data_IF_701925759655
#
_entry.id   IF_701925759655
#
_cell.length_a   1.000
_cell.length_b   1.000
_cell.length_c   1.000
_cell.angle_alpha   90.00
_cell.angle_beta   90.00
_cell.angle_gamma   90.00
#
_symmetry.space_group_name_H-M   'P 1'
#
loop_
_entity.id
_entity.type
_entity.pdbx_description
1 polymer ?
#
# COMPACT_ATOMS: atom_id res chain seq x y z
N UNK A 1 -15.89 12.42 -13.52
CA UNK A 1 -15.52 13.53 -14.20
C UNK A 1 -14.55 13.76 -13.79
N UNK A 2 -12.98 14.37 -14.81
CA UNK A 2 -11.76 14.14 -14.24
C UNK A 2 -11.56 15.65 -13.20
N UNK A 3 -10.73 15.60 -12.49
CA UNK A 3 -10.74 16.79 -11.19
C UNK A 3 -9.84 17.96 -12.39
N UNK A 4 -10.70 18.81 -12.52
CA UNK A 4 -9.70 20.29 -13.07
C UNK A 4 -8.88 20.49 -12.10
N UNK A 5 -7.20 20.23 -12.33
CA UNK A 5 -6.15 20.82 -10.97
C UNK A 5 -6.02 22.22 -11.25
N UNK A 6 -6.78 23.01 -12.37
CA UNK A 6 -6.19 24.39 -12.40
C UNK A 6 -6.94 24.88 -11.18
N UNK A 7 -8.38 24.46 -11.46
CA UNK A 7 -9.86 25.14 -10.61
C UNK A 7 -9.55 24.72 -8.75
N UNK A 8 -9.01 23.37 -8.88
CA UNK A 8 -8.60 23.19 -7.70
C UNK A 8 -7.94 23.58 -6.81
N UNK A 9 -6.56 24.61 -7.55
CA UNK A 9 -5.44 25.15 -7.42
C UNK A 9 -5.97 26.35 -6.91
N UNK A 10 -6.77 27.25 -7.54
CA UNK A 10 -7.32 28.28 -7.52
C UNK A 10 -8.21 28.21 -5.62
N UNK A 11 -9.32 27.39 -5.88
CA UNK A 11 -9.94 27.25 -4.46
C UNK A 11 -9.27 27.02 -3.53
N UNK A 12 -7.93 25.85 -3.44
CA UNK A 12 -7.13 26.22 -2.58
C UNK A 12 -6.05 27.02 -2.40
N UNK A 13 -5.96 28.29 -3.43
CA UNK A 13 -5.51 29.05 -2.67
C UNK A 13 -6.08 30.50 -2.00
N UNK A 14 -7.62 30.40 -2.30
CA UNK A 14 -8.53 31.26 -1.62
C UNK A 14 -8.43 30.47 -0.57
N UNK A 15 -9.00 29.41 -0.62
CA UNK A 15 -8.80 28.70 1.10
C UNK A 15 -7.66 28.49 2.18
N UNK A 16 -6.87 28.76 1.41
CA UNK A 16 -5.37 28.79 2.41
C UNK A 16 -5.25 30.28 2.53
N UNK A 17 -5.55 31.31 1.86
CA UNK A 17 -5.31 32.78 2.22
C UNK A 17 -6.57 33.11 3.87
N UNK A 18 -7.41 32.41 3.34
CA UNK A 18 -8.64 32.27 4.89
C UNK A 18 -7.66 31.88 6.10
N UNK A 19 -7.06 31.03 5.98
CA UNK A 19 -6.39 30.02 7.17
C UNK A 19 -4.62 30.71 7.58
N UNK A 20 -4.29 31.87 6.59
CA UNK A 20 -3.01 32.66 6.77
C UNK A 20 -3.60 34.07 6.92
N UNK A 21 -4.46 34.57 7.55
CA UNK A 21 -4.79 36.47 7.85
C UNK A 21 -3.84 37.30 7.46
N UNK A 22 -2.41 37.28 8.00
CA UNK A 22 -1.46 37.60 7.99
C UNK A 22 -0.41 37.72 6.34
N UNK A 23 -0.83 36.59 5.49
CA UNK A 23 0.02 36.19 4.40
C UNK A 23 -0.38 37.14 2.52
N UNK A 24 0.59 37.96 2.25
CA UNK A 24 -0.06 38.19 1.01
C UNK A 24 0.56 37.32 -0.12
N UNK A 25 0.23 37.98 -1.33
CA UNK A 25 1.09 36.91 -2.71
C UNK A 25 1.04 35.70 -2.42
N UNK A 26 -0.61 34.86 -1.91
CA UNK A 26 0.03 33.42 -1.78
C UNK A 26 -0.49 32.71 -3.53
N UNK A 27 0.76 31.69 -2.94
CA UNK A 27 0.89 30.88 -4.34
C UNK A 27 1.23 29.59 -4.29
N UNK A 28 0.68 28.81 -5.26
CA UNK A 28 0.71 27.64 -4.75
C UNK A 28 1.24 26.96 -6.49
N UNK A 29 2.46 26.25 -6.35
CA UNK A 29 2.67 25.38 -7.09
C UNK A 29 1.90 24.35 -8.38
N UNK A 30 2.28 23.96 -9.04
CA UNK A 30 1.57 22.69 -9.86
C UNK A 30 1.11 21.55 -8.41
N UNK A 31 -0.04 20.87 -8.33
CA UNK A 31 -0.32 19.62 -7.76
C UNK A 31 0.24 18.49 -8.47
N UNK A 32 1.31 17.83 -7.60
CA UNK A 32 1.81 16.72 -8.07
C UNK A 32 0.97 15.50 -7.45
N UNK A 33 0.79 14.20 -8.02
CA UNK A 33 0.41 13.00 -7.63
C UNK A 33 1.40 12.36 -6.94
N UNK A 34 1.97 11.80 -5.57
CA UNK A 34 2.73 11.09 -5.52
C UNK A 34 2.53 9.60 -5.65
N UNK A 35 3.03 8.71 -6.57
CA UNK A 35 2.74 7.32 -7.52
C UNK A 35 1.11 7.09 -6.85
N UNK A 36 0.82 5.93 -6.90
CA UNK A 36 -0.27 5.66 -6.56
C UNK A 36 -0.35 5.14 -5.31
N UNK A 37 -1.42 5.59 -4.99
CA UNK A 37 -2.34 5.99 -3.29
C UNK A 37 -3.71 5.15 -4.33
N UNK A 38 -4.22 4.16 -3.64
CA UNK A 38 -5.42 3.34 -4.15
C UNK A 38 -6.75 3.77 -3.23
N UNK A 39 -6.49 4.26 -2.01
CA UNK A 39 -7.25 4.40 -1.05
C UNK A 39 -7.95 5.76 -0.93
N UNK A 40 -7.10 6.82 -0.88
CA UNK A 40 -7.40 8.17 -1.00
C UNK A 40 -6.54 9.10 -1.90
N UNK A 41 -6.77 10.28 -1.95
CA UNK A 41 -5.70 11.13 -3.11
C UNK A 41 -5.35 11.89 -2.24
N UNK A 42 -4.17 11.79 -2.70
CA UNK A 42 -2.91 12.81 -2.45
C UNK A 42 -2.42 13.46 -3.15
N UNK A 43 -2.26 14.47 -2.86
CA UNK A 43 -1.16 15.84 -3.33
C UNK A 43 -0.28 16.19 -3.08
N UNK A 44 0.84 16.49 -3.42
CA UNK A 44 1.80 17.67 -3.18
C UNK A 44 2.23 18.61 -3.87
N UNK A 45 2.49 19.52 -3.33
CA UNK A 45 2.67 20.93 -3.58
C UNK A 45 3.47 21.62 -2.76
N UNK A 46 3.85 23.06 -3.22
CA UNK A 46 4.82 23.94 -2.59
C UNK A 46 4.05 25.03 -2.06
N UNK A 47 3.48 25.82 -0.79
CA UNK A 47 2.47 27.29 -0.32
C UNK A 47 3.43 28.03 -0.58
N UNK A 48 3.78 29.14 -1.60
CA UNK A 48 4.43 30.22 -1.51
C UNK A 48 3.98 31.55 -0.85
N UNK A 49 4.31 32.18 0.26
CA UNK A 49 3.79 33.66 -0.13
C UNK A 49 4.90 34.72 0.78
N UNK A 50 4.20 35.97 0.99
CA UNK A 50 5.22 36.93 1.34
C UNK A 50 4.45 37.51 3.28
N UNK A 51 5.18 37.39 3.85
CA UNK A 51 4.64 37.90 5.37
C UNK A 51 5.49 39.09 6.41
N UNK A 52 5.16 39.91 6.48
CA UNK A 52 6.82 40.50 7.04
C UNK A 52 7.28 41.37 6.14
N UNK A 53 7.10 41.46 4.58
CA UNK A 53 7.98 41.79 4.20
C UNK A 53 9.11 40.41 3.41
N UNK A 54 8.97 39.58 4.30
CA UNK A 54 9.68 38.09 3.49
C UNK A 54 9.13 37.04 2.82
N UNK A 55 10.34 36.80 1.33
CA UNK A 55 9.25 35.45 1.13
C UNK A 55 9.42 34.24 1.50
N UNK A 56 8.27 33.61 1.88
CA UNK A 56 8.55 32.19 2.41
C UNK A 56 7.97 31.53 1.80
N UNK A 57 8.16 29.94 1.96
CA UNK A 57 7.69 28.69 1.16
C UNK A 57 7.30 27.62 2.32
N UNK A 58 6.17 26.65 2.03
CA UNK A 58 6.27 25.47 2.75
C UNK A 58 5.77 24.21 2.14
N UNK A 59 6.38 23.02 1.93
CA UNK A 59 5.72 21.93 0.84
C UNK A 59 5.18 21.14 2.26
N UNK A 60 3.88 20.86 1.27
CA UNK A 60 2.67 20.09 1.91
C UNK A 60 1.99 18.87 1.32
N UNK A 61 2.00 18.45 2.11
CA UNK A 61 0.86 16.65 1.14
C UNK A 61 -0.53 17.19 1.46
N UNK A 62 -1.66 17.18 0.69
CA UNK A 62 -2.89 17.11 0.85
C UNK A 62 -3.48 15.63 0.51
N UNK A 63 -3.94 15.06 1.59
CA UNK A 63 -4.52 13.98 1.51
C UNK A 63 -6.51 14.41 1.82
N UNK A 64 -7.22 13.85 0.68
CA UNK A 64 -8.58 13.66 0.93
C UNK A 64 -9.38 12.34 0.62
N UNK A 65 -10.65 12.41 0.97
CA UNK A 65 -11.37 10.70 0.43
C UNK A 65 -11.85 11.10 -0.90
N UNK A 66 -11.52 9.76 -1.27
CA UNK A 66 -11.60 9.34 -3.17
C UNK A 66 -13.08 10.11 -2.98
N UNK A 67 -13.26 10.74 -4.70
CA UNK A 67 -14.65 10.98 -4.61
C UNK A 67 -15.31 10.12 -5.60
N UNK A 68 -14.75 9.25 -6.41
CA UNK A 68 -15.22 8.05 -7.00
C UNK A 68 -14.22 6.87 -6.96
N UNK A 69 -14.72 5.39 -7.03
CA UNK A 69 -14.21 4.36 -6.88
C UNK A 69 -13.64 4.02 -5.42
N UNK A 70 -14.31 4.62 -4.49
CA UNK A 70 -14.22 3.86 -3.42
C UNK A 70 -13.56 2.31 -3.06
N UNK A 71 -12.54 2.41 -1.89
CA UNK A 71 -11.80 1.13 -1.72
C UNK A 71 -12.49 0.60 -0.80
N UNK A 72 -12.69 1.34 0.57
CA UNK A 72 -13.13 1.16 2.04
C UNK A 72 -14.61 1.72 2.03
N UNK A 73 -15.74 1.06 2.58
CA UNK A 73 -17.27 1.82 2.58
C UNK A 73 -17.31 2.95 3.01
N UNK A 74 -16.20 3.32 4.05
CA UNK A 74 -16.19 4.29 4.65
C UNK A 74 -14.90 5.37 5.21
N UNK A 75 -14.80 6.41 4.99
CA UNK A 75 -13.17 7.42 4.90
C UNK A 75 -13.74 8.52 5.85
N UNK A 76 -12.94 8.46 7.06
CA UNK A 76 -12.39 8.89 8.22
C UNK A 76 -11.41 9.89 8.29
N UNK A 77 -11.35 11.06 7.24
CA UNK A 77 -9.95 11.67 7.50
C UNK A 77 -10.13 12.29 8.28
N UNK A 78 -11.11 13.28 8.96
CA UNK A 78 -10.78 14.22 10.55
C UNK A 78 -10.48 13.02 11.47
N UNK A 79 -10.57 11.51 11.47
CA UNK A 79 -9.88 10.86 12.21
C UNK A 79 -8.34 11.01 11.96
N UNK A 80 -8.22 10.82 10.66
CA UNK A 80 -6.55 10.73 10.69
C UNK A 80 -5.68 11.77 10.82
N UNK A 81 -6.50 13.11 10.55
CA UNK A 81 -5.95 14.06 11.37
C UNK A 81 -5.84 14.42 12.23
N UNK A 82 -6.47 13.88 13.03
CA UNK A 82 -6.80 13.94 14.76
C UNK A 82 -6.07 13.03 15.05
N UNK A 83 -5.76 11.84 14.74
CA UNK A 83 -4.22 11.10 15.26
C UNK A 83 -3.43 11.70 15.37
N UNK A 84 -3.16 12.07 13.85
CA UNK A 84 -1.89 12.59 14.09
C UNK A 84 -1.35 13.87 14.37
N UNK A 85 -2.70 14.81 14.73
CA UNK A 85 -2.49 15.89 15.38
C UNK A 85 -1.70 15.58 17.15
N UNK A 86 -2.85 14.65 17.71
CA UNK A 86 -2.37 13.97 18.77
C UNK A 86 -1.53 13.78 19.20
N UNK A 87 -0.42 12.40 17.84
CA UNK A 87 0.95 12.11 18.37
C UNK A 87 1.86 12.74 18.05
N UNK A 88 1.80 14.01 17.10
CA UNK A 88 2.55 15.13 17.11
C UNK A 88 3.00 16.01 18.24
N UNK A 89 1.67 16.37 18.95
CA UNK A 89 2.07 17.01 19.74
C UNK A 89 2.33 16.67 21.27
N UNK A 90 1.78 15.23 21.50
CA UNK A 90 1.45 14.96 22.59
C UNK A 90 3.09 13.39 23.00
N UNK A 91 3.64 13.20 22.02
CA UNK A 91 3.99 12.05 22.24
C UNK A 91 5.72 11.92 21.21
N UNK A 92 6.38 11.00 21.13
CA UNK A 92 7.69 11.04 20.25
C UNK A 92 7.67 9.77 19.03
N UNK A 93 6.00 9.55 18.58
CA UNK A 93 6.05 9.02 18.02
C UNK A 93 6.23 9.87 16.55
N UNK A 94 7.41 9.24 15.42
CA UNK A 94 7.48 9.84 14.27
C UNK A 94 6.40 10.29 13.18
N UNK A 95 5.49 11.25 13.26
CA UNK A 95 4.42 11.86 12.32
C UNK A 95 4.63 13.32 11.47
N UNK A 96 4.04 13.18 10.83
CA UNK A 96 3.98 14.87 9.76
C UNK A 96 3.04 15.30 10.55
N UNK A 97 3.77 16.80 11.26
CA UNK A 97 3.12 18.23 11.57
C UNK A 97 1.74 18.30 10.39
N UNK A 98 0.66 18.14 11.35
CA UNK A 98 -0.62 18.20 10.63
C UNK A 98 -0.89 20.10 10.56
N UNK A 99 -1.10 20.05 9.17
CA UNK A 99 -1.69 22.11 9.01
C UNK A 99 -2.76 22.60 9.46
N UNK A 100 -4.00 22.18 8.39
CA UNK A 100 -5.02 22.26 8.40
C UNK A 100 -6.41 20.93 7.97
N UNK A 101 -7.62 21.18 8.80
CA UNK A 101 -8.62 20.28 8.01
C UNK A 101 -9.62 20.96 7.78
N UNK A 102 -10.03 20.15 6.51
CA UNK A 102 -11.62 20.77 5.87
C UNK A 102 -12.35 19.55 5.91
N UNK A 103 -13.59 19.79 6.54
CA UNK A 103 -14.75 18.49 6.66
C UNK A 103 -15.66 19.31 5.47
N UNK A 104 -15.69 20.51 4.93
CA UNK A 104 -16.95 20.88 4.03
C UNK A 104 -16.07 20.44 2.75
N UNK A 105 -17.17 19.70 1.49
CA UNK A 105 -16.83 19.36 0.91
C UNK A 105 -16.45 20.66 -0.20
N UNK A 106 -17.43 21.62 -0.09
CA UNK A 106 -17.63 22.75 -0.90
C UNK A 106 -16.23 23.31 -1.20
N UNK A 107 -14.96 22.64 -0.52
CA UNK A 107 -14.07 23.57 -1.40
C UNK A 107 -13.63 23.08 -2.70
N UNK A 108 -12.74 21.57 -2.14
CA UNK A 108 -12.30 20.90 -3.12
C UNK A 108 -13.34 19.54 -3.89
N UNK A 109 -14.17 19.48 -3.37
CA UNK A 109 -15.45 18.40 -3.72
C UNK A 109 -15.54 17.19 -3.26
N UNK A 110 -14.27 16.91 -1.48
CA UNK A 110 -14.17 15.96 -0.58
C UNK A 110 -13.75 16.55 0.35
N UNK A 111 -13.71 16.29 1.79
CA UNK A 111 -13.14 16.71 2.84
C UNK A 111 -11.64 15.95 2.94
N UNK A 112 -10.85 17.13 3.30
CA UNK A 112 -9.12 17.14 3.16
C UNK A 112 -8.90 17.44 4.70
N UNK A 113 -7.12 17.13 4.34
CA UNK A 113 -6.27 17.70 5.34
C UNK A 113 -5.11 18.20 4.77
N UNK A 114 -4.68 19.14 4.99
CA UNK A 114 -2.53 19.80 4.63
C UNK A 114 -2.33 19.40 5.79
N UNK A 115 -0.72 18.87 5.76
CA UNK A 115 0.30 18.14 6.57
C UNK A 115 1.66 18.61 5.69
N UNK A 116 2.70 18.91 6.78
CA UNK A 116 4.07 19.00 6.17
C UNK A 116 4.50 18.28 5.84
N UNK A 117 5.06 18.54 4.03
CA UNK A 117 5.62 17.41 3.43
C UNK A 117 7.27 17.00 4.47
N UNK A 118 7.70 15.81 5.09
CA UNK A 118 8.60 15.19 5.29
C UNK A 118 9.68 15.16 3.71
N UNK A 119 10.82 14.92 4.23
CA UNK A 119 11.92 14.62 2.80
C UNK A 119 12.23 13.25 3.60
N UNK A 120 12.15 12.29 2.32
CA UNK A 120 12.46 10.38 2.85
C UNK A 120 11.64 10.07 1.84
N UNK A 121 11.87 8.79 1.43
CA UNK A 121 11.30 7.82 0.76
C UNK A 121 10.58 6.56 1.83
N UNK A 122 9.60 5.93 0.95
CA UNK A 122 9.25 4.80 1.04
C UNK A 122 9.32 3.71 0.44
N UNK A 123 9.75 2.40 0.91
CA UNK A 123 9.48 1.08 -0.01
C UNK A 123 8.54 1.01 -0.64
N UNK A 124 8.64 1.00 -1.85
CA UNK A 124 7.12 0.81 -2.72
C UNK A 124 6.57 -0.72 -2.82
N UNK A 125 5.21 -0.74 -3.09
CA UNK A 125 4.20 -1.90 -2.82
C UNK A 125 4.39 -2.23 -4.46
N UNK A 126 4.43 -1.51 -4.90
CA UNK A 126 4.07 -1.77 -6.75
C UNK A 126 5.81 -0.87 -7.98
N UNK A 127 6.17 -1.29 -8.34
CA UNK A 127 6.44 -2.32 -8.18
C UNK A 127 7.45 -3.01 -6.36
N UNK A 128 7.34 -4.27 -6.08
CA UNK A 128 7.84 -4.63 -5.05
C UNK A 128 8.90 -4.07 -4.23
N UNK A 129 9.41 -3.66 -2.92
CA UNK A 129 10.12 -3.64 -2.26
C UNK A 129 11.77 -4.63 -2.02
N UNK A 130 10.80 -5.35 -2.32
CA UNK A 130 11.67 -6.87 -3.05
C UNK A 130 12.10 -7.48 -4.06
N UNK A 131 11.79 -6.58 -5.05
CA UNK A 131 12.37 -6.68 -6.45
C UNK A 131 12.88 -5.30 -6.84
N UNK A 132 12.58 -3.76 -6.18
CA UNK A 132 13.16 -2.81 -6.70
C UNK A 132 13.31 -1.52 -5.63
N UNK A 133 13.97 -0.70 -5.75
CA UNK A 133 13.94 0.67 -5.18
C UNK A 133 14.70 0.64 -4.14
N UNK A 134 14.17 1.50 -2.72
CA UNK A 134 15.44 2.09 -1.84
C UNK A 134 15.68 0.72 -0.27
N UNK A 135 15.19 -0.34 -0.50
CA UNK A 135 15.00 -1.58 0.09
C UNK A 135 15.66 -2.32 -0.79
N UNK A 136 15.47 -2.85 -1.90
CA UNK A 136 16.73 -3.70 -2.61
C UNK A 136 18.04 -3.12 -2.87
N UNK A 137 17.98 -1.99 -3.02
CA UNK A 137 19.22 -1.42 -3.49
C UNK A 137 20.27 -1.37 -2.07
N UNK A 138 19.35 -1.19 -0.79
CA UNK A 138 20.15 -1.10 0.68
C UNK A 138 21.07 -2.43 0.93
N UNK A 139 21.97 -2.01 1.53
CA UNK A 139 22.50 -3.34 2.14
C UNK A 139 22.04 -4.44 3.20
N UNK A 140 22.37 -5.50 3.13
CA UNK A 140 21.72 -6.34 4.81
C UNK A 140 21.51 -5.47 5.97
N UNK A 141 22.70 -4.90 6.47
CA UNK A 141 22.35 -4.18 7.80
C UNK A 141 21.60 -2.84 7.59
N UNK A 142 21.26 -2.08 6.48
CA UNK A 142 20.66 -1.44 6.33
C UNK A 142 18.63 -1.99 5.97
N UNK A 143 18.85 -3.20 5.69
CA UNK A 143 17.59 -3.33 5.34
C UNK A 143 16.70 -4.06 7.08
N UNK A 144 18.10 -4.64 7.70
CA UNK A 144 17.76 -5.01 9.19
C UNK A 144 17.39 -3.81 9.99
N UNK A 145 18.30 -2.54 9.50
CA UNK A 145 17.82 -1.54 10.18
C UNK A 145 16.69 -0.50 9.95
N UNK A 146 16.24 -0.66 8.97
CA UNK A 146 15.03 -0.22 8.38
C UNK A 146 13.81 -1.09 9.04
N UNK A 147 14.06 -2.10 8.75
CA UNK A 147 12.95 -3.32 9.85
C UNK A 147 12.40 -3.15 11.54
N UNK A 148 13.98 -2.50 12.42
CA UNK A 148 13.35 -2.46 13.27
C UNK A 148 13.27 -0.92 13.85
N UNK A 149 13.52 -0.69 12.75
CA UNK A 149 13.20 1.41 12.96
C UNK A 149 11.44 0.99 12.58
N UNK A 150 10.96 0.26 11.95
CA UNK A 150 9.63 0.23 11.68
C UNK A 150 8.65 -0.36 13.20
N UNK A 151 9.37 -1.63 13.33
CA UNK A 151 9.13 -2.59 14.74
C UNK A 151 9.40 -1.43 15.75
N UNK A 152 10.08 -0.29 16.09
CA UNK A 152 10.45 0.60 17.44
C UNK A 152 9.71 1.47 17.22
N UNK A 153 8.76 2.02 15.63
CA UNK A 153 7.72 2.95 15.66
C UNK A 153 6.50 2.66 16.05
N UNK A 154 6.34 1.27 15.75
CA UNK A 154 4.78 0.26 16.01
C UNK A 154 4.89 0.27 17.61
N UNK A 155 6.18 -0.09 18.11
CA UNK A 155 5.86 -0.37 19.82
C UNK A 155 5.53 0.84 19.99
N UNK A 156 6.43 2.07 19.99
CA UNK A 156 5.84 3.40 20.18
C UNK A 156 4.41 3.86 20.47
N UNK A 157 4.05 3.30 19.60
CA UNK A 157 2.27 3.62 19.31
C UNK A 157 1.63 2.44 20.33
N UNK A 158 2.00 1.51 20.06
CA UNK A 158 1.53 0.14 21.23
C UNK A 158 1.41 0.91 23.10
N UNK A 159 2.83 1.69 22.77
CA UNK A 159 2.97 1.65 24.15
C UNK A 159 2.42 2.89 24.71
N UNK A 160 1.50 3.73 24.06
CA UNK A 160 0.86 5.11 24.55
C UNK A 160 -0.47 4.49 25.34
N UNK A 161 -0.70 5.37 26.27
CA UNK A 161 -1.65 5.72 26.88
C UNK A 161 -2.81 6.08 26.24
N UNK A 162 -3.49 6.00 25.76
CA UNK A 162 -4.95 6.20 24.55
C UNK A 162 -6.08 6.90 25.23
N UNK A 163 -6.00 6.33 26.17
CA UNK A 163 -7.27 7.35 27.59
C UNK A 163 -6.64 8.68 27.85
N UNK A 164 -5.41 8.80 28.11
CA UNK A 164 -4.72 10.37 28.69
C UNK A 164 -4.83 10.72 27.14
N UNK A 165 -4.24 10.21 26.23
CA UNK A 165 -4.46 11.01 24.86
C UNK A 165 -5.77 11.11 24.67
N UNK A 166 -6.99 10.86 25.22
CA UNK A 166 -8.35 11.04 24.56
C UNK A 166 -8.75 10.23 22.91
N UNK A 167 -8.12 9.36 22.58
CA UNK A 167 -7.90 8.46 21.61
C UNK A 167 -9.07 7.71 21.48
N UNK A 168 -10.25 7.71 22.50
CA UNK A 168 -11.48 7.02 22.31
C UNK A 168 -12.62 7.11 20.97
N UNK A 169 -12.34 8.08 20.50
CA UNK A 169 -13.17 8.64 19.28
C UNK A 169 -13.18 7.43 17.95
N UNK A 170 -11.68 6.65 18.02
CA UNK A 170 -11.31 5.36 17.31
C UNK A 170 -12.37 4.29 17.90
N UNK A 171 -13.26 4.29 19.14
CA UNK A 171 -14.09 3.20 19.39
C UNK A 171 -13.45 2.87 20.89
N UNK A 172 -14.32 3.17 21.95
CA UNK A 172 -13.78 2.60 22.84
C UNK A 172 -14.90 1.18 22.98
N UNK A 173 -14.01 0.23 23.69
CA UNK A 173 -14.67 -0.74 23.78
C UNK A 173 -15.06 -1.01 25.31
N UNK A 174 -16.33 -1.75 25.64
CA UNK A 174 -16.82 -2.04 27.17
C UNK A 174 -15.53 -2.66 27.88
N UNK A 175 -15.18 -3.95 27.39
CA UNK A 175 -14.10 -4.35 27.56
C UNK A 175 -13.17 -5.11 26.66
N UNK A 176 -11.99 -6.03 26.76
CA UNK A 176 -11.05 -6.10 25.50
C UNK A 176 -12.15 -6.76 24.38
N UNK A 177 -12.55 -8.36 24.82
CA UNK A 177 -13.09 -9.16 24.15
C UNK A 177 -14.50 -8.57 22.87
N UNK A 178 -14.60 -7.36 23.43
CA UNK A 178 -16.24 -6.03 22.49
C UNK A 178 -14.89 -5.52 21.27
N UNK A 179 -13.29 -5.53 21.58
CA UNK A 179 -12.48 -5.09 20.78
C UNK A 179 -12.53 -5.88 19.37
N UNK A 180 -12.65 -7.34 19.49
CA UNK A 180 -12.55 -8.19 18.38
C UNK A 180 -13.87 -8.39 17.83
N UNK A 181 -14.65 -8.21 18.88
CA UNK A 181 -15.99 -7.97 18.34
C UNK A 181 -16.52 -6.52 17.21
N UNK A 182 -16.00 -5.76 17.65
CA UNK A 182 -15.86 -4.42 16.97
C UNK A 182 -15.54 -4.79 15.56
N UNK A 183 -14.05 -5.04 15.95
CA UNK A 183 -13.19 -5.50 14.30
C UNK A 183 -13.60 -6.71 13.32
N UNK A 184 -14.32 -7.53 13.68
CA UNK A 184 -15.56 -8.49 13.51
C UNK A 184 -16.59 -7.91 12.73
N UNK A 185 -17.01 -7.32 13.57
CA UNK A 185 -18.72 -6.39 12.80
C UNK A 185 -17.92 -5.84 11.83
N UNK A 186 -17.18 -5.06 11.98
CA UNK A 186 -16.48 -3.54 10.35
C UNK A 186 -16.59 -4.62 9.44
N UNK A 187 -15.23 -5.72 9.86
CA UNK A 187 -14.90 -6.29 8.38
C UNK A 187 -16.08 -7.14 7.42
N UNK A 188 -16.70 -8.21 8.44
CA UNK A 188 -18.20 -8.06 8.40
C UNK A 188 -19.77 -7.65 7.35
N UNK A 189 -19.32 -6.61 7.58
CA UNK A 189 -20.15 -5.09 6.52
C UNK A 189 -18.48 -5.09 5.81
N UNK A 190 -17.86 -4.90 5.51
CA UNK A 190 -16.89 -4.70 4.31
C UNK A 190 -16.96 -5.88 3.22
N UNK A 191 -17.18 -6.83 4.08
CA UNK A 191 -17.52 -8.45 3.07
C UNK A 191 -18.67 -8.48 2.25
N UNK A 192 -19.41 -8.11 2.75
CA UNK A 192 -20.81 -7.60 2.12
C UNK A 192 -21.21 -6.92 1.35
N UNK A 193 -20.33 -5.32 1.48
CA UNK A 193 -20.62 -4.19 0.89
C UNK A 193 -19.30 -4.40 -0.18
N UNK A 194 -18.69 -5.24 -0.59
CA UNK A 194 -17.58 -5.29 -1.09
C UNK A 194 -18.36 -6.82 -2.54
N UNK A 195 -19.51 -7.13 -2.02
CA UNK A 195 -20.14 -8.39 -2.64
C UNK A 195 -20.81 -7.20 -4.03
N UNK A 196 -21.09 -7.75 -5.51
CA UNK A 196 -21.48 -6.69 -6.54
C UNK A 196 -23.16 -7.48 -6.65
N UNK A 197 -23.42 -8.02 -5.86
CA UNK A 197 -24.94 -8.94 -5.63
C UNK A 197 -25.03 -9.77 -3.92
N UNK A 198 -26.21 -10.00 -3.18
CA UNK A 198 -26.09 -10.50 -2.17
C UNK A 198 -25.43 -12.30 -2.27
N UNK A 199 -25.60 -12.51 -3.83
CA UNK A 199 -25.64 -14.33 -4.26
C UNK A 199 -24.00 -14.27 -4.29
N UNK A 200 -22.99 -13.46 -4.64
CA UNK A 200 -21.80 -13.65 -5.13
C UNK A 200 -21.40 -13.94 -3.39
N UNK A 201 -20.70 -15.88 -4.40
CA UNK A 201 -19.89 -16.48 -3.23
C UNK A 201 -18.09 -16.57 -3.09
N UNK A 202 -17.65 -16.08 -1.86
CA UNK A 202 -16.24 -16.15 -1.67
C UNK A 202 -16.00 -17.31 -0.74
N UNK A 203 -15.89 -18.68 -1.11
CA UNK A 203 -16.09 -19.72 -0.25
C UNK A 203 -15.21 -19.57 0.50
N UNK A 204 -13.63 -19.18 0.77
CA UNK A 204 -12.66 -19.28 1.19
C UNK A 204 -12.54 -18.32 2.39
N UNK A 205 -13.52 -17.04 1.73
CA UNK A 205 -13.98 -16.03 2.73
C UNK A 205 -14.18 -15.99 3.46
N UNK A 206 -15.79 -16.70 3.26
CA UNK A 206 -16.96 -16.78 3.69
C UNK A 206 -16.32 -17.74 5.39
N UNK A 207 -15.51 -19.05 5.15
CA UNK A 207 -15.30 -19.90 5.80
C UNK A 207 -14.49 -19.21 6.96
N UNK A 208 -13.71 -18.43 6.56
CA UNK A 208 -12.57 -17.57 7.56
C UNK A 208 -13.54 -16.98 8.44
N UNK A 209 -14.02 -16.12 8.24
CA UNK A 209 -15.04 -15.13 8.66
C UNK A 209 -16.25 -16.24 9.70
N UNK A 210 -16.35 -17.34 9.06
CA UNK A 210 -16.95 -18.25 10.17
C UNK A 210 -15.90 -18.84 11.18
N UNK A 211 -14.99 -18.95 10.58
CA UNK A 211 -13.79 -19.23 11.83
C UNK A 211 -13.31 -18.39 12.92
N UNK A 212 -12.72 -16.94 12.35
CA UNK A 212 -12.81 -15.94 13.11
C UNK A 212 -14.05 -15.67 14.02
N UNK A 213 -15.57 -16.25 13.74
CA UNK A 213 -16.02 -15.32 14.46
C UNK A 213 -16.28 -16.85 15.81
N UNK A 214 -15.57 -18.13 15.40
CA UNK A 214 -16.16 -19.07 16.03
C UNK A 214 -14.83 -18.91 17.15
N UNK A 215 -13.53 -18.59 16.75
CA UNK A 215 -12.51 -18.82 17.61
C UNK A 215 -11.93 -17.20 17.86
N UNK A 216 -12.96 -16.43 18.61
CA UNK A 216 -12.80 -15.11 18.75
C UNK A 216 -12.18 -15.19 20.50
N UNK A 217 -11.20 -14.54 20.73
CA UNK A 217 -10.30 -14.13 22.36
C UNK A 217 -10.98 -12.81 22.78
N UNK A 218 -9.77 -12.74 24.24
CA UNK A 218 -10.18 -11.80 24.74
C UNK A 218 -8.70 -11.20 24.86
N UNK A 219 -8.22 -10.14 24.39
CA UNK A 219 -7.02 -9.58 24.66
C UNK A 219 -6.39 -9.22 25.90
N UNK A 220 -5.45 -9.25 26.32
CA UNK A 220 -5.20 -9.22 27.34
C UNK A 220 -4.83 -7.64 27.90
N UNK A 221 -4.58 -6.96 26.45
CA UNK A 221 -4.61 -5.33 27.00
C UNK A 221 -5.01 -4.76 25.32
N UNK A 222 -5.50 -3.77 25.31
CA UNK A 222 -5.96 -2.80 24.15
C UNK A 222 -4.94 -1.43 23.83
N UNK A 223 -4.66 -1.26 22.93
CA UNK A 223 -3.94 0.02 22.55
C UNK A 223 -4.04 0.72 21.42
N UNK A 224 -3.94 1.92 21.24
CA UNK A 224 -3.85 2.54 19.84
C UNK A 224 -2.97 1.57 18.78
N UNK A 225 -4.03 1.54 18.09
CA UNK A 225 -3.42 0.13 16.99
C UNK A 225 -3.05 1.04 15.41
N UNK A 226 -2.09 1.10 15.13
CA UNK A 226 -2.23 1.30 13.69
C UNK A 226 -2.50 1.49 12.39
N UNK A 227 -2.84 0.29 12.12
CA UNK A 227 -3.71 -0.29 11.26
C UNK A 227 -2.74 -1.25 9.84
N UNK A 228 -2.64 0.06 9.15
CA UNK A 228 -2.02 0.18 8.45
C UNK A 228 -0.62 0.02 8.16
N UNK A 229 -0.06 -1.22 9.36
CA UNK A 229 1.39 -1.08 10.12
C UNK A 229 2.58 -1.53 9.20
N UNK A 230 2.86 -1.29 8.16
CA UNK A 230 4.12 -1.77 7.11
C UNK A 230 5.18 -0.93 6.80
N UNK A 231 6.03 -0.85 6.45
CA UNK A 231 7.85 -0.86 5.73
C UNK A 231 7.14 0.04 4.38
N UNK A 232 5.98 0.03 3.94
CA UNK A 232 5.76 0.89 2.59
C UNK A 232 4.37 2.14 3.06
N UNK A 233 4.57 2.77 4.49
CA UNK A 233 3.97 3.49 5.23
C UNK A 233 4.65 3.82 6.34
N UNK A 234 6.06 3.50 5.95
CA UNK A 234 6.96 4.18 7.07
C UNK A 234 8.28 5.23 5.94
N UNK A 235 8.41 6.28 6.24
CA UNK A 235 8.90 7.23 5.40
C UNK A 235 10.59 7.15 5.90
N UNK A 236 11.43 6.69 5.37
CA UNK A 236 13.23 6.68 5.39
C UNK A 236 13.81 7.48 5.12
N UNK A 237 14.40 8.39 6.02
CA UNK A 237 15.52 9.33 5.48
C UNK A 237 16.97 8.41 4.36
N UNK A 238 17.42 9.63 3.61
CA UNK A 238 18.76 9.23 3.07
C UNK A 238 19.65 9.75 2.90
N UNK A 239 20.97 9.47 2.96
CA UNK A 239 21.30 7.64 3.01
C UNK A 239 20.85 7.06 3.96
N UNK A 240 21.11 7.34 5.34
CA UNK A 240 20.90 7.17 6.57
C UNK A 240 19.98 5.17 6.72
N UNK A 241 18.84 5.99 6.40
CA UNK A 241 17.55 4.72 6.39
C UNK A 241 16.92 4.73 7.92
N UNK A 242 16.67 6.09 8.25
CA UNK A 242 16.60 6.04 9.70
C UNK A 242 14.92 6.26 9.52
N UNK A 243 14.28 6.06 10.48
CA UNK A 243 12.35 6.37 10.40
C UNK A 243 12.14 7.84 10.28
N UNK A 244 11.59 8.32 9.70
CA UNK A 244 11.76 10.13 10.01
C UNK A 244 10.09 9.80 9.71
N UNK A 245 9.01 9.46 9.39
CA UNK A 245 7.85 9.23 9.96
C UNK A 245 7.09 7.41 9.75
N UNK A 246 5.91 7.96 10.32
CA UNK A 246 5.12 6.51 10.36
C UNK A 246 3.58 7.23 9.80
N UNK A 247 2.76 6.41 8.50
CA UNK A 247 2.15 7.39 7.88
C UNK A 247 0.87 6.76 7.77
N UNK A 248 -0.32 7.61 7.33
CA UNK A 248 -1.50 6.30 7.06
C UNK A 248 -2.01 5.54 7.71
N UNK A 249 -2.75 6.65 8.65
CA UNK A 249 -3.73 6.15 10.00
C UNK A 249 -5.15 5.98 9.81
N UNK A 250 -5.37 5.36 8.11
CA UNK A 250 -7.09 5.42 7.85
C UNK A 250 -7.65 3.98 8.10
N UNK A 251 -7.05 3.55 8.87
CA UNK A 251 -6.96 1.81 9.69
C UNK A 251 -7.08 2.01 10.76
N UNK A 252 -6.34 3.06 11.64
CA UNK A 252 -6.03 3.10 12.88
C UNK A 252 -7.23 2.55 13.83
N UNK A 253 -7.47 1.99 15.02
CA UNK A 253 -8.44 1.46 15.95
C UNK A 253 -7.78 1.14 17.34
N UNK A 254 -8.31 1.25 17.70
CA UNK A 254 -8.31 0.70 19.78
C UNK A 254 -8.66 -0.96 19.67
N UNK A 255 -7.15 -1.55 19.74
CA UNK A 255 -7.07 -3.02 19.87
C UNK A 255 -6.22 -3.80 20.38
N UNK A 256 -6.32 -5.16 20.07
CA UNK A 256 -4.94 -5.97 20.10
C UNK A 256 -4.05 -5.53 19.46
N UNK A 257 -2.67 -5.35 20.26
CA UNK A 257 -1.44 -4.90 19.08
C UNK A 257 -0.77 -6.07 18.63
N UNK A 258 -1.20 -6.91 18.79
CA UNK A 258 -0.99 -8.27 17.48
C UNK A 258 -1.59 -8.50 16.11
N UNK A 259 -2.52 -7.13 16.14
CA UNK A 259 -2.96 -7.18 15.31
C UNK A 259 -1.90 -6.59 14.09
N UNK A 260 -1.50 -5.65 14.31
CA UNK A 260 -0.62 -4.64 13.62
C UNK A 260 0.83 -5.32 13.34
N UNK A 261 1.09 -6.62 14.23
CA UNK A 261 2.55 -7.19 13.71
C UNK A 261 1.86 -8.27 13.10
N UNK A 262 0.42 -8.74 13.23
CA UNK A 262 0.05 -9.78 11.76
C UNK A 262 0.57 -9.27 10.58
N UNK A 263 -0.42 -8.44 10.74
CA UNK A 263 -0.26 -6.86 9.40
C UNK A 263 0.72 -6.90 9.16
N UNK A 264 2.04 -6.85 9.79
CA UNK A 264 3.22 -6.70 9.06
C UNK A 264 3.87 -7.54 8.58
N UNK A 265 4.07 -8.71 9.26
CA UNK A 265 4.11 -10.20 8.91
C UNK A 265 3.08 -10.43 7.22
N UNK A 266 2.01 -10.13 7.13
CA UNK A 266 1.05 -10.78 6.18
C UNK A 266 1.48 -9.78 4.83
N UNK A 267 2.02 -8.21 5.24
CA UNK A 267 2.21 -7.47 3.73
C UNK A 267 3.56 -7.98 3.76
N UNK A 268 4.95 -8.31 4.36
CA UNK A 268 5.86 -8.73 3.49
C UNK A 268 5.54 -10.04 3.09
N UNK A 269 4.38 -11.16 3.36
CA UNK A 269 5.01 -12.30 2.69
C UNK A 269 3.77 -11.78 1.53
N UNK A 270 3.08 -11.23 1.49
CA UNK A 270 2.71 -10.94 0.15
C UNK A 270 3.78 -9.71 -1.34
N UNK A 271 4.51 -9.23 -0.53
CA UNK A 271 5.62 -8.40 -1.14
C UNK A 271 6.48 -9.11 -1.67
N UNK A 272 7.14 -10.43 -0.96
CA UNK A 272 7.75 -11.33 -1.46
C UNK A 272 6.97 -12.24 -2.16
N UNK A 273 6.64 -13.59 -1.65
CA UNK A 273 6.08 -14.62 -1.76
C UNK A 273 4.86 -14.48 -2.89
N UNK A 274 3.97 -13.43 -2.54
CA UNK A 274 2.70 -13.22 -2.78
C UNK A 274 3.24 -12.71 -4.71
N UNK A 275 4.43 -11.97 -4.87
CA UNK A 275 4.66 -11.57 -6.26
C UNK A 275 5.97 -12.81 -6.69
N UNK A 276 5.69 -13.64 -5.84
CA UNK A 276 6.98 -14.79 -6.63
C UNK A 276 8.88 -14.76 -6.85
N UNK A 277 8.62 -13.11 -5.73
CA UNK A 277 10.28 -12.91 -5.47
C UNK A 277 10.52 -13.47 -4.00
N UNK A 278 11.95 -13.71 -4.01
CA UNK A 278 12.83 -14.05 -2.80
C UNK A 278 12.57 -13.13 -1.91
N UNK A 279 12.59 -13.06 -0.84
CA UNK A 279 12.60 -12.33 0.63
C UNK A 279 14.47 -11.88 0.99
N UNK A 280 15.01 -10.40 0.79
CA UNK A 280 15.79 -9.95 0.62
C UNK A 280 16.62 -10.52 2.34
N UNK A 281 17.82 -10.84 1.75
CA UNK A 281 18.78 -10.66 2.76
C UNK A 281 18.86 -9.44 3.86
N UNK A 282 18.93 -9.84 4.76
CA UNK A 282 18.89 -9.05 6.39
C UNK A 282 17.73 -8.33 6.78
N UNK A 283 16.26 -8.91 6.39
CA UNK A 283 14.98 -8.88 6.07
C UNK A 283 14.67 -10.04 7.70
N UNK A 284 14.89 -9.77 8.71
CA UNK A 284 14.28 -10.62 10.17
C UNK A 284 13.53 -11.75 10.03
N UNK A 285 13.44 -12.28 10.68
CA UNK A 285 12.52 -13.32 10.80
C UNK A 285 11.37 -13.40 11.24
N UNK A 286 10.09 -13.66 11.20
CA UNK A 286 8.89 -13.26 11.70
C UNK A 286 9.58 -13.75 13.16
N UNK A 287 10.12 -14.85 13.73
CA UNK A 287 9.98 -15.27 15.09
C UNK A 287 11.51 -14.03 15.73
N UNK A 288 12.46 -13.68 14.93
CA UNK A 288 13.40 -12.72 15.82
C UNK A 288 12.33 -11.48 15.58
N UNK A 289 11.57 -11.24 15.10
CA UNK A 289 10.49 -9.60 15.33
C UNK A 289 9.84 -9.75 16.76
N UNK A 290 9.17 -11.10 16.75
CA UNK A 290 8.88 -11.38 17.72
C UNK A 290 9.28 -11.10 18.52
N UNK A 291 10.24 -11.92 19.10
CA UNK A 291 10.89 -12.00 20.29
C UNK A 291 11.70 -10.56 20.31
N UNK A 292 11.71 -9.20 19.81
CA UNK A 292 12.36 -8.41 19.63
C UNK A 292 11.10 -7.45 20.21
N UNK A 293 9.91 -7.46 19.67
CA UNK A 293 8.48 -6.93 19.84
C UNK A 293 8.42 -7.31 21.55
N UNK A 294 8.46 -8.58 21.71
CA UNK A 294 8.30 -9.08 23.61
C UNK A 294 9.25 -8.29 24.09
N UNK A 295 10.80 -8.06 23.62
CA UNK A 295 11.52 -7.60 24.81
C UNK A 295 11.36 -5.90 24.71
N UNK A 296 10.80 -5.48 23.47
CA UNK A 296 10.97 -3.71 23.69
C UNK A 296 9.45 -3.52 24.38
N UNK A 297 8.52 -4.31 24.27
CA UNK A 297 7.27 -3.99 25.41
C UNK A 297 7.25 -4.61 26.20
N UNK A 298 7.91 -5.61 26.74
CA UNK A 298 7.76 -6.17 28.29
C UNK A 298 6.10 -7.42 28.00
N UNK A 299 5.48 -7.66 26.86
CA UNK A 299 4.35 -8.23 26.41
C UNK A 299 4.36 -9.20 25.51
N UNK A 300 3.94 -10.40 25.97
CA UNK A 300 3.88 -12.01 25.28
C UNK A 300 2.65 -12.06 24.15
N UNK A 301 3.72 -12.74 22.84
CA UNK A 301 2.58 -12.61 22.32
C UNK A 301 1.89 -14.28 21.58
N UNK A 302 0.76 -13.94 22.07
CA UNK A 302 -0.57 -15.25 22.17
C UNK A 302 -1.13 -15.25 21.26
N UNK A 303 -1.48 -14.75 20.44
CA UNK A 303 -3.13 -14.72 19.83
C UNK A 303 -2.36 -14.51 17.85
N UNK A 304 -1.12 -14.79 17.94
CA UNK A 304 -0.40 -14.31 16.61
C UNK A 304 -1.45 -14.89 15.47
N UNK A 305 -1.67 -16.58 15.51
CA UNK A 305 -2.45 -17.59 14.72
C UNK A 305 -3.96 -16.46 14.29
N UNK A 306 -4.40 -16.27 15.28
CA UNK A 306 -5.99 -15.80 14.81
C UNK A 306 -5.50 -14.27 14.72
N UNK A 307 -4.80 -12.93 15.12
CA UNK A 307 -4.61 -12.10 14.15
C UNK A 307 -4.17 -12.25 12.70
N UNK A 308 -3.07 -13.59 12.18
CA UNK A 308 -2.20 -13.44 11.11
C UNK A 308 -3.98 -14.06 10.69
N UNK A 309 -4.35 -14.69 10.77
CA UNK A 309 -6.06 -15.47 10.22
C UNK A 309 -6.53 -13.56 9.77
N UNK A 310 -7.17 -13.16 10.61
CA UNK A 310 -7.44 -11.88 10.66
C UNK A 310 -6.82 -10.94 9.81
N UNK A 311 -5.15 -10.72 9.76
CA UNK A 311 -4.64 -9.56 9.26
C UNK A 311 -5.18 -10.27 7.24
N UNK A 312 -5.07 -11.50 6.83
CA UNK A 312 -4.78 -11.96 5.94
C UNK A 312 -6.53 -11.89 5.07
N UNK A 313 -7.64 -12.08 6.00
CA UNK A 313 -8.75 -11.58 5.85
C UNK A 313 -8.94 -10.33 5.58
N UNK A 314 -8.73 -9.63 6.12
CA UNK A 314 -8.52 -7.96 6.22
C UNK A 314 -8.14 -7.72 5.06
N UNK A 315 -6.68 -8.10 4.36
CA UNK A 315 -6.16 -7.67 3.58
C UNK A 315 -6.57 -8.47 1.97
N UNK A 316 -7.10 -9.68 2.14
CA UNK A 316 -8.29 -10.13 0.79
C UNK A 316 -9.31 -9.56 0.46
N UNK A 317 -10.11 -9.11 1.26
CA UNK A 317 -11.06 -8.26 1.17
C UNK A 317 -10.60 -6.80 0.48
N UNK A 318 -9.75 -6.19 0.90
CA UNK A 318 -8.94 -5.06 0.41
C UNK A 318 -8.21 -5.19 -1.22
N UNK A 319 -7.88 -6.42 -1.01
CA UNK A 319 -7.47 -6.88 -2.66
C UNK A 319 -8.19 -7.25 -4.12
N UNK A 320 -10.00 -7.91 -3.05
CA UNK A 320 -10.92 -8.08 -4.06
C UNK A 320 -11.59 -7.04 -4.36
N UNK A 321 -11.80 -6.05 -3.08
CA UNK A 321 -12.32 -4.44 -3.67
C UNK A 321 -11.18 -3.85 -4.54
N UNK A 322 -10.35 -4.03 -4.81
CA UNK A 322 -9.04 -3.13 -5.56
C UNK A 322 -9.33 -3.91 -7.24
N UNK A 323 -9.30 -5.08 -7.10
CA UNK A 323 -9.63 -6.08 -8.61
C UNK A 323 -11.11 -5.52 -9.00
N UNK A 324 -11.95 -5.75 -7.98
CA UNK A 324 -12.99 -5.39 -8.80
C UNK A 324 -13.28 -3.61 -9.37
N UNK A 325 -12.54 -2.95 -8.67
CA UNK A 325 -12.45 -1.45 -8.48
C UNK A 325 -11.48 -1.70 -10.10
N UNK A 326 -10.62 -2.02 -10.26
CA UNK A 326 -9.80 -1.85 -12.10
C UNK A 326 -11.08 -2.56 -12.99
N UNK A 327 -11.36 -3.59 -12.55
CA UNK A 327 -12.18 -4.15 -13.65
C UNK A 327 -13.54 -2.95 -13.94
N UNK A 328 -14.26 -2.62 -12.87
CA UNK A 328 -15.17 -1.19 -13.21
C UNK A 328 -14.34 0.03 -13.66
N UNK A 329 -13.58 0.02 -13.89
CA UNK A 329 -12.55 1.01 -14.57
C UNK A 329 -11.97 0.79 -16.25
N UNK A 330 -12.87 -0.56 -16.20
CA UNK A 330 -12.07 -1.43 -17.80
C UNK A 330 -11.12 -2.23 -17.77
N UNK A 331 -9.89 -2.15 -16.45
CA UNK A 331 -9.05 -3.12 -16.98
C UNK A 331 -9.60 -4.76 -16.94
N UNK A 332 -8.84 -5.45 -17.59
CA UNK A 332 -9.36 -6.96 -17.90
C UNK A 332 -9.10 -7.77 -16.66
N UNK A 333 -9.59 -8.14 -15.58
CA UNK A 333 -9.08 -8.62 -14.61
C UNK A 333 -9.99 -10.07 -14.80
N UNK A 334 -9.84 -10.80 -14.57
CA UNK A 334 -10.33 -12.60 -14.74
C UNK A 334 -11.27 -12.69 -13.41
N UNK A 335 -11.93 -13.41 -13.33
CA UNK A 335 -12.40 -13.76 -12.17
C UNK A 335 -12.09 -14.90 -11.12
N UNK A 336 -11.42 -15.84 -11.62
CA UNK A 336 -9.79 -17.01 -11.16
C UNK A 336 -9.87 -15.76 -10.07
N UNK A 337 -8.95 -14.44 -10.57
CA UNK A 337 -7.42 -13.52 -10.05
C UNK A 337 -8.66 -13.02 -8.71
N UNK A 338 -9.93 -12.76 -8.63
CA UNK A 338 -10.76 -12.44 -7.36
C UNK A 338 -10.72 -13.56 -6.68
N UNK A 339 -11.05 -14.36 -6.81
CA UNK A 339 -11.48 -15.93 -6.17
C UNK A 339 -9.87 -16.48 -5.84
N UNK A 340 -9.01 -16.48 -6.43
CA UNK A 340 -7.71 -16.68 -6.24
C UNK A 340 -6.70 -16.15 -6.51
N UNK A 341 -6.24 -15.28 -5.38
CA UNK A 341 -5.37 -14.67 -5.04
C UNK A 341 -4.27 -15.14 -4.09
N UNK A 342 -3.17 -14.49 -3.87
CA UNK A 342 -2.22 -14.87 -2.40
C UNK A 342 -3.05 -14.68 -1.19
N UNK A 343 -3.95 -13.80 -0.89
CA UNK A 343 -4.54 -14.20 0.72
C UNK A 343 -5.13 -14.99 0.94
N UNK A 344 -6.00 -15.42 -0.52
CA UNK A 344 -7.01 -16.24 -0.06
C UNK A 344 -6.77 -17.75 0.05
N UNK A 345 -5.09 -17.48 -0.95
CA UNK A 345 -4.38 -19.31 -0.66
C UNK A 345 -3.60 -19.11 0.29
N UNK A 346 -3.14 -18.03 1.40
CA UNK A 346 -2.66 -18.02 2.27
C UNK A 346 -3.81 -18.58 3.81
N UNK A 347 -5.24 -18.32 3.41
CA UNK A 347 -6.04 -18.46 4.58
C UNK A 347 -6.27 -20.05 4.25
N UNK A 348 -6.44 -20.07 3.10
CA UNK A 348 -6.78 -21.69 2.77
C UNK A 348 -5.63 -22.66 3.40
N UNK A 349 -4.04 -22.14 3.01
CA UNK A 349 -2.84 -22.95 4.16
C UNK A 349 -3.39 -22.65 5.51
N UNK A 350 -3.66 -21.77 6.47
CA UNK A 350 -3.69 -21.09 7.59
C UNK A 350 -4.65 -21.94 8.65
N UNK A 351 -6.06 -22.28 7.65
CA UNK A 351 -7.26 -22.73 7.99
C UNK A 351 -7.49 -24.64 7.63
N UNK A 352 -6.47 -25.03 6.78
CA UNK A 352 -6.58 -26.51 6.05
C UNK A 352 -7.70 -26.46 5.08
N UNK A 353 -8.77 -25.35 4.60
CA UNK A 353 -9.60 -25.39 3.61
C UNK A 353 -9.01 -25.53 2.47
N UNK A 354 -9.58 -26.05 1.53
CA UNK A 354 -9.49 -26.24 0.23
C UNK A 354 -9.03 -25.07 -0.49
N UNK A 355 -7.55 -25.16 -1.45
CA UNK A 355 -6.99 -24.25 -2.29
C UNK A 355 -8.29 -23.27 -3.14
N UNK A 356 -8.28 -22.00 -3.16
CA UNK A 356 -9.01 -21.79 -4.45
C UNK A 356 -8.41 -21.89 -5.37
N UNK A 357 -9.23 -21.81 -6.94
CA UNK A 357 -8.77 -21.81 -8.45
C UNK A 357 -8.27 -23.06 -8.69
N UNK A 358 -7.25 -22.90 -9.72
CA UNK A 358 -6.17 -24.11 -9.84
C UNK A 358 -5.05 -23.58 -9.78
N UNK A 359 -4.46 -24.62 -8.90
CA UNK A 359 -3.24 -24.95 -8.12
C UNK A 359 -2.11 -23.88 -9.49
N UNK A 360 -2.16 -22.74 -9.50
CA UNK A 360 -0.87 -22.29 -10.25
C UNK A 360 0.20 -23.14 -10.13
N UNK A 361 1.29 -23.17 -10.99
CA UNK A 361 2.48 -23.57 -11.14
C UNK A 361 3.36 -23.03 -9.73
N UNK A 362 4.30 -23.71 -9.05
CA UNK A 362 5.02 -23.10 -8.07
C UNK A 362 6.26 -22.50 -8.83
N UNK A 363 6.45 -20.83 -8.49
CA UNK A 363 7.19 -20.41 -9.29
C UNK A 363 8.61 -20.97 -9.09
N UNK A 364 9.40 -21.37 -10.10
CA UNK A 364 10.39 -22.06 -9.78
C UNK A 364 11.22 -20.64 -10.35
N UNK A 365 12.76 -21.08 -9.20
CA UNK A 365 14.09 -19.91 -9.51
C UNK A 365 14.15 -19.25 -10.74
N UNK A 366 14.63 -18.37 -11.43
CA UNK A 366 14.87 -17.91 -12.68
C UNK A 366 16.26 -18.71 -13.06
N UNK A 367 17.28 -19.28 -12.36
CA UNK A 367 18.33 -20.30 -12.63
C UNK A 367 17.53 -21.41 -13.19
N UNK A 368 16.19 -21.85 -12.46
CA UNK A 368 16.02 -23.11 -12.85
C UNK A 368 14.63 -23.56 -14.14
N UNK A 369 14.29 -22.14 -14.41
CA UNK A 369 13.11 -21.82 -15.20
C UNK A 369 13.34 -21.37 -16.39
N UNK A 370 12.52 -21.64 -17.28
CA UNK A 370 13.14 -21.18 -18.71
C UNK A 370 11.48 -20.54 -18.90
N UNK A 371 11.97 -19.30 -19.42
CA UNK A 371 10.58 -18.46 -19.20
C UNK A 371 10.74 -17.65 -20.90
N UNK A 372 9.58 -17.60 -21.39
CA UNK A 372 9.64 -16.54 -22.75
C UNK A 372 8.65 -15.60 -22.84
N UNK A 373 9.06 -14.27 -23.04
CA UNK A 373 8.58 -13.03 -23.03
C UNK A 373 7.93 -12.28 -24.33
N UNK A 374 7.05 -12.45 -24.44
CA UNK A 374 6.74 -12.00 -25.91
C UNK A 374 6.40 -10.46 -25.61
N UNK A 375 7.37 -9.61 -26.38
CA UNK A 375 6.85 -7.94 -26.59
C UNK A 375 6.01 -7.55 -28.18
N UNK A 376 5.40 -7.09 -28.03
CA UNK A 376 4.56 -6.31 -28.84
C UNK A 376 4.39 -5.03 -28.91
N UNK A 377 5.57 -4.45 -30.11
CA UNK A 377 6.21 -2.69 -29.51
C UNK A 377 4.91 -2.02 -30.68
N UNK A 378 4.29 -1.46 -30.63
CA UNK A 378 3.48 -0.88 -31.60
C UNK A 378 3.83 0.69 -31.97
N UNK A 379 3.59 1.12 -32.67
CA UNK A 379 3.71 2.59 -33.50
C UNK A 379 4.54 2.54 -34.41
N UNK A 380 5.32 3.96 -34.55
CA UNK A 380 6.29 4.11 -35.86
C UNK A 380 7.77 3.96 -35.36
N UNK A 381 8.14 2.32 -35.92
CA UNK A 381 9.48 1.87 -35.48
C UNK A 381 9.24 0.75 -34.39
N UNK A 382 8.13 0.76 -33.92
CA UNK A 382 7.43 -0.77 -33.28
C UNK A 382 7.85 -2.07 -34.14
N UNK A 383 8.21 -3.64 -33.37
CA UNK A 383 8.41 -4.49 -33.83
C UNK A 383 8.05 -5.53 -32.62
N UNK A 384 7.86 -6.31 -33.40
CA UNK A 384 7.26 -7.85 -32.11
C UNK A 384 8.64 -9.00 -32.47
N UNK A 385 8.95 -8.66 -30.88
CA UNK A 385 10.35 -9.74 -30.16
C UNK A 385 10.21 -10.26 -28.82
N UNK A 386 10.85 -11.69 -29.29
CA UNK A 386 10.59 -12.41 -27.65
C UNK A 386 12.07 -12.13 -26.80
N UNK A 387 11.69 -12.67 -25.44
CA UNK A 387 12.89 -12.65 -24.41
C UNK A 387 12.85 -14.10 -24.45
N UNK A 388 13.79 -15.13 -24.25
CA UNK A 388 14.00 -16.10 -23.95
C UNK A 388 15.17 -16.33 -22.35
N UNK A 389 14.43 -16.22 -21.66
CA UNK A 389 15.53 -16.51 -20.50
C UNK A 389 15.68 -17.81 -20.12
N UNK A 390 16.69 -18.44 -20.54
CA UNK A 390 16.72 -19.97 -20.03
C UNK A 390 17.92 -20.14 -18.79
N UNK A 391 17.07 -20.62 -17.50
CA UNK A 391 18.41 -20.52 -16.29
C UNK A 391 18.89 -19.65 -16.24
N UNK A 392 18.58 -18.21 -16.07
CA UNK A 392 19.10 -17.31 -15.49
C UNK A 392 20.40 -16.67 -16.40
N UNK A 393 20.01 -17.05 -18.24
CA UNK A 393 20.51 -16.14 -19.05
C UNK A 393 19.34 -15.76 -20.13
N UNK A 394 19.45 -14.53 -20.48
CA UNK A 394 18.74 -14.06 -21.29
C UNK A 394 18.94 -13.97 -22.59
N UNK A 395 18.35 -14.14 -23.64
CA UNK A 395 18.44 -14.22 -25.30
C UNK A 395 17.42 -13.30 -26.08
N UNK A 396 17.67 -12.55 -27.09
CA UNK A 396 16.58 -11.76 -27.53
C UNK A 396 16.47 -12.32 -28.99
N UNK A 397 15.01 -12.17 -29.26
CA UNK A 397 14.84 -13.02 -30.83
C UNK A 397 13.71 -12.18 -31.53
N UNK A 398 14.19 -11.85 -32.61
CA UNK A 398 13.10 -11.12 -33.62
C UNK A 398 11.61 -11.95 -33.76
N UNK A 399 10.72 -11.12 -34.04
CA UNK A 399 9.27 -12.08 -34.11
C UNK A 399 8.51 -12.53 -33.47
N UNK A 400 7.28 -13.75 -33.33
CA UNK A 400 6.54 -14.25 -32.21
C UNK A 400 7.12 -15.64 -31.66
N UNK A 401 7.53 -15.34 -30.32
CA UNK A 401 7.23 -16.92 -29.98
C UNK A 401 6.28 -17.68 -30.28
N UNK A 402 6.55 -18.63 -30.43
CA UNK A 402 5.19 -20.07 -30.31
C UNK A 402 4.40 -19.86 -29.54
N UNK A 403 4.69 -20.39 -27.96
CA UNK A 403 3.97 -20.21 -26.99
C UNK A 403 4.69 -19.40 -25.33
N UNK A 404 4.41 -17.77 -25.81
CA UNK A 404 4.93 -16.93 -24.60
C UNK A 404 4.54 -17.56 -23.24
N UNK A 405 4.92 -17.46 -22.07
CA UNK A 405 5.04 -17.46 -20.76
C UNK A 405 4.09 -16.30 -20.50
N UNK A 406 4.66 -15.19 -20.90
CA UNK A 406 3.90 -13.76 -20.63
C UNK A 406 4.02 -12.75 -22.18
N UNK A 407 3.02 -12.07 -22.26
CA UNK A 407 3.19 -11.12 -23.04
C UNK A 407 3.59 -9.55 -22.49
N UNK A 408 4.03 -8.68 -23.56
CA UNK A 408 4.04 -6.81 -23.13
C UNK A 408 3.98 -6.31 -24.11
N UNK A 409 2.17 -5.82 -24.11
CA UNK A 409 1.68 -4.82 -25.56
C UNK A 409 1.92 -3.15 -25.15
N UNK A 410 2.59 -3.10 -25.95
CA UNK A 410 3.09 -1.13 -25.34
C UNK A 410 3.57 -0.35 -26.47
N UNK A 411 3.09 0.96 -26.81
CA UNK A 411 3.95 1.64 -27.96
C UNK A 411 5.22 2.05 -27.91
N UNK A 412 6.19 1.93 -28.74
CA UNK A 412 7.17 2.01 -28.22
C UNK A 412 7.94 3.50 -27.60
N UNK A 413 7.10 4.54 -28.05
CA UNK A 413 6.95 5.82 -27.37
C UNK A 413 6.64 5.78 -25.92
N UNK A 414 5.71 4.83 -25.75
CA UNK A 414 5.49 5.06 -23.88
C UNK A 414 6.21 3.85 -23.46
N UNK A 415 6.93 3.06 -23.83
CA UNK A 415 8.18 2.06 -23.36
C UNK A 415 9.20 3.13 -23.31
N UNK A 416 9.37 3.74 -23.84
CA UNK A 416 10.90 4.76 -24.05
C UNK A 416 10.26 5.83 -22.34
N UNK A 417 9.12 6.64 -22.74
CA UNK A 417 8.55 7.02 -21.37
C UNK A 417 9.07 6.43 -20.26
N UNK A 418 8.58 5.84 -20.28
CA UNK A 418 8.42 4.59 -18.78
C UNK A 418 9.66 4.33 -18.25
N UNK A 419 10.47 4.33 -19.53
CA UNK A 419 12.13 3.82 -19.42
C UNK A 419 13.04 5.20 -18.96
N UNK A 420 12.61 6.39 -19.27
CA UNK A 420 12.82 7.82 -18.59
C UNK A 420 12.18 8.03 -17.76
N UNK A 421 11.26 7.36 -16.49
CA UNK A 421 10.21 7.72 -15.53
C UNK A 421 9.70 9.20 -15.58
N UNK A 422 9.17 9.57 -17.69
CA UNK A 422 8.56 10.21 -17.79
C UNK A 422 7.13 9.71 -18.01
N UNK A 423 6.61 8.14 -17.47
CA UNK A 423 5.34 7.81 -17.76
C UNK A 423 5.72 6.37 -16.40
N UNK A 424 4.72 6.78 -15.47
CA UNK A 424 5.01 5.61 -14.56
C UNK A 424 4.09 4.32 -15.63
N UNK A 425 4.77 2.96 -15.01
CA UNK A 425 4.41 1.80 -15.77
C UNK A 425 3.20 1.73 -15.19
N UNK A 426 2.52 2.19 -13.57
CA UNK A 426 1.09 1.07 -13.24
C UNK A 426 0.19 2.30 -14.00
N UNK A 427 0.45 3.33 -14.35
CA UNK A 427 -0.41 4.49 -15.13
C UNK A 427 -0.71 4.53 -16.57
N UNK A 428 0.65 3.56 -17.18
CA UNK A 428 0.40 3.31 -18.51
C UNK A 428 -0.51 2.03 -18.44
N UNK A 429 0.05 0.95 -17.72
CA UNK A 429 -0.59 -0.55 -17.51
C UNK A 429 -2.28 0.06 -17.40
N UNK A 430 -2.84 0.58 -16.34
CA UNK A 430 -4.16 0.89 -15.29
C UNK A 430 -5.08 1.99 -16.82
N UNK A 431 -4.37 2.81 -17.96
CA UNK A 431 -5.23 3.37 -18.52
C UNK A 431 -4.92 2.36 -19.66
N UNK A 432 -4.89 0.91 -20.04
CA UNK A 432 -4.62 0.31 -21.29
C UNK A 432 -3.36 0.79 -22.01
N UNK A 433 -2.69 1.37 -21.69
CA UNK A 433 -1.34 2.08 -22.65
C UNK A 433 0.10 0.79 -22.77
N UNK A 434 -0.16 0.15 -21.30
CA UNK A 434 0.87 -1.04 -21.33
C UNK A 434 -0.10 -2.33 -21.06
N UNK A 435 -0.29 -3.42 -21.83
CA UNK A 435 -0.80 -4.25 -21.48
C UNK A 435 -0.03 -5.26 -21.27
N UNK A 436 -0.32 -6.50 -20.09
CA UNK A 436 0.58 -7.22 -19.93
C UNK A 436 -0.77 -8.37 -19.43
N UNK A 437 -0.27 -9.86 -19.86
CA UNK A 437 -0.78 -11.17 -20.25
C UNK A 437 0.24 -11.88 -19.44
N UNK A 438 -0.54 -13.11 -19.09
CA UNK A 438 0.50 -14.15 -18.27
C UNK A 438 0.74 -14.68 -17.35
N UNK A 439 1.73 -14.86 -16.93
CA UNK A 439 3.04 -14.70 -15.36
C UNK A 439 3.06 -13.68 -15.15
N UNK A 440 2.69 -12.63 -14.46
CA UNK A 440 2.81 -11.58 -13.47
C UNK A 440 4.26 -11.47 -13.25
N UNK A 441 4.14 -12.80 -12.12
CA UNK A 441 5.57 -12.71 -10.80
C UNK A 441 6.65 -13.18 -12.05
N UNK A 442 6.61 -13.86 -13.07
CA UNK A 442 7.63 -14.21 -13.83
C UNK A 442 7.98 -12.71 -14.26
N UNK A 443 7.07 -12.10 -15.20
CA UNK A 443 8.02 -10.51 -15.72
C UNK A 443 8.68 -10.06 -14.56
N UNK A 444 7.99 -9.64 -13.55
CA UNK A 444 8.66 -9.08 -12.10
C UNK A 444 10.08 -9.77 -11.71
N UNK A 445 10.10 -10.80 -11.94
CA UNK A 445 11.20 -12.04 -11.92
C UNK A 445 12.28 -11.71 -13.19
N UNK A 446 11.81 -11.34 -14.20
CA UNK A 446 13.06 -11.00 -15.44
C UNK A 446 13.11 -9.74 -15.72
N UNK A 447 12.63 -8.65 -14.52
CA UNK A 447 12.37 -7.15 -14.55
C UNK A 447 14.09 -6.84 -15.38
N UNK A 448 15.24 -7.16 -14.57
CA UNK A 448 16.38 -6.94 -14.59
C UNK A 448 16.77 -7.47 -16.28
N UNK A 449 16.28 -8.24 -16.80
CA UNK A 449 16.60 -9.23 -17.82
C UNK A 449 16.38 -8.31 -18.90
N UNK A 450 14.99 -8.35 -18.84
CA UNK A 450 13.88 -6.56 -19.74
C UNK A 450 14.42 -5.25 -20.06
N UNK A 451 15.00 -5.22 -18.96
CA UNK A 451 15.51 -3.98 -18.46
C UNK A 451 16.92 -4.00 -19.64
N UNK A 452 17.96 -4.39 -19.18
CA UNK A 452 18.82 -4.78 -20.06
C UNK A 452 18.73 -5.12 -21.61
N UNK A 453 17.76 -6.18 -21.97
CA UNK A 453 17.22 -6.72 -23.28
C UNK A 453 17.03 -4.81 -23.74
N UNK A 454 16.37 -4.21 -23.29
CA UNK A 454 15.38 -3.10 -23.55
C UNK A 454 16.60 -2.10 -23.68
N UNK A 455 17.44 -2.11 -23.46
CA UNK A 455 18.60 -1.08 -23.17
C UNK A 455 18.63 0.03 -23.84
N UNK A 456 18.56 -0.40 -25.27
CA UNK A 456 18.92 -0.19 -26.49
C UNK A 456 17.64 -0.09 -27.70
N UNK A 457 16.25 0.04 -26.87
CA UNK A 457 15.01 0.53 -27.46
C UNK A 457 14.69 1.75 -27.00
#
# INVERSE_FOLDING_TARGET
MAVDLNEMRARLTEWIGKKMPRARDISLSELQKPGMGLSSETYLFDIGWKEDGREKSKSVVLRSAPREHKVFPEYEIGHQFRIMQILKENTDVPVAKMLWLEEDPAVIGAPFFLMEKLEGDVPQDYPSYHGSGMYFEATPDQRTKMWWGALEAMVKVHKLDWKKLKLGFLGESRNPADSVDRQLAYWDRFFNWMKDNPKESHPTMEATLAWLKKNRYSPERMTLCWGDSRIGNTLFSRPNRDVVAVMDWEMAYIGDPEGDLAWFFMLDKQHSKGYGLPRLSGTPEDAEVVRRYEALTGWKAKNLLYNEVLATFRYGLTVISVLKKFRKQGIPIEDDLILNNFPTQHLAHLLGLPAPGVKKPEIKRIEETKAVVQFHFTGPGGSDWYLVSDRGKASRHEGMAKNPDCTIKVSIDDWKAIRRGELNQLDAWSSGRLVTDGDLGLLTLLKEMIDEATRNI
#
